data_IF_836661355820
#
_entry.id   IF_836661355820
#
_cell.length_a   1.000
_cell.length_b   1.000
_cell.length_c   1.000
_cell.angle_alpha   90.00
_cell.angle_beta   90.00
_cell.angle_gamma   90.00
#
_symmetry.space_group_name_H-M   'P 1'
#
loop_
_entity.id
_entity.type
_entity.pdbx_description
1 polymer ?
#
# COMPACT_ATOMS: atom_id res chain seq x y z
N UNK A 1 25.79 -3.39 9.94
CA UNK A 1 24.71 -4.49 11.05
C UNK A 1 23.85 -4.40 9.74
N UNK A 2 23.74 -5.94 9.51
CA UNK A 2 23.58 -6.55 8.20
C UNK A 2 21.91 -6.36 8.49
N UNK A 3 21.27 -5.40 8.02
CA UNK A 3 19.27 -5.86 7.85
C UNK A 3 18.94 -7.12 6.70
N UNK A 4 18.82 -8.41 7.62
CA UNK A 4 17.83 -9.01 6.94
C UNK A 4 16.74 -8.58 6.16
N UNK A 5 17.35 -8.72 5.02
CA UNK A 5 15.62 -8.43 4.33
C UNK A 5 14.76 -9.52 3.94
N UNK A 6 13.47 -9.15 4.80
CA UNK A 6 12.58 -10.44 4.80
C UNK A 6 12.53 -10.08 3.25
N UNK A 7 12.83 -10.94 2.26
CA UNK A 7 12.33 -11.11 1.26
C UNK A 7 10.97 -12.02 1.50
N UNK A 8 10.18 -11.49 1.77
CA UNK A 8 8.47 -11.82 1.75
C UNK A 8 7.80 -11.50 0.94
N UNK A 9 7.74 -12.47 0.02
CA UNK A 9 6.56 -12.10 -1.33
C UNK A 9 5.36 -12.70 -0.07
N UNK A 10 4.16 -11.74 0.03
CA UNK A 10 2.79 -12.71 0.21
C UNK A 10 2.06 -13.70 -0.26
N UNK A 11 2.48 -15.19 0.17
CA UNK A 11 1.65 -15.55 -0.90
C UNK A 11 0.72 -16.08 0.29
N UNK A 12 -0.16 -16.22 -0.76
CA UNK A 12 -2.24 -16.36 -0.07
C UNK A 12 -1.84 -17.62 1.45
N UNK A 13 -1.66 -17.32 2.47
CA UNK A 13 -2.14 -17.70 3.43
C UNK A 13 -3.80 -17.77 3.69
N UNK A 14 -4.46 -18.91 3.50
CA UNK A 14 -6.18 -19.34 3.32
C UNK A 14 -5.81 -18.89 4.75
N UNK A 15 -6.24 -17.68 5.09
CA UNK A 15 -6.54 -17.08 6.38
C UNK A 15 -8.49 -17.46 6.24
N UNK A 16 -8.86 -17.45 7.03
CA UNK A 16 -10.50 -18.10 7.23
C UNK A 16 -10.95 -16.75 7.12
N UNK A 17 -11.92 -16.68 6.20
CA UNK A 17 -12.47 -15.30 5.50
C UNK A 17 -13.85 -14.94 6.74
N UNK A 18 -14.40 -15.90 6.98
CA UNK A 18 -15.29 -15.42 8.50
C UNK A 18 -14.46 -14.90 9.52
N UNK A 19 -13.29 -14.84 9.99
CA UNK A 19 -12.58 -14.36 10.73
C UNK A 19 -11.98 -12.94 10.24
N UNK A 20 -11.90 -12.75 9.18
CA UNK A 20 -11.38 -11.45 8.52
C UNK A 20 -13.23 -10.63 8.24
N UNK A 21 -13.83 -11.02 8.17
CA UNK A 21 -14.99 -10.49 8.28
C UNK A 21 -15.11 -9.86 9.69
N UNK A 22 -15.06 -11.03 10.42
CA UNK A 22 -15.61 -10.66 11.92
C UNK A 22 -14.42 -9.28 12.49
N UNK A 23 -13.71 -9.41 12.26
CA UNK A 23 -12.59 -8.43 12.57
C UNK A 23 -12.58 -7.09 11.47
N UNK A 24 -12.71 -7.16 10.35
CA UNK A 24 -13.61 -6.00 9.56
C UNK A 24 -14.68 -4.80 9.99
N UNK A 25 -15.39 -5.84 10.28
CA UNK A 25 -16.90 -5.84 11.31
C UNK A 25 -16.51 -5.03 12.50
N UNK A 26 -15.33 -5.34 13.30
CA UNK A 26 -15.43 -4.74 14.86
C UNK A 26 -14.26 -3.61 14.50
N UNK A 27 -13.87 -3.36 13.74
CA UNK A 27 -12.94 -2.60 13.63
C UNK A 27 -13.50 -1.18 13.13
N UNK A 28 -14.46 -1.53 11.70
CA UNK A 28 -15.38 -0.35 11.23
C UNK A 28 -16.19 0.84 12.08
N UNK A 29 -16.48 0.07 13.38
CA UNK A 29 -17.31 1.58 14.05
C UNK A 29 -16.45 2.18 15.04
N UNK A 30 -14.89 1.65 14.96
CA UNK A 30 -14.18 2.39 15.85
C UNK A 30 -13.04 3.62 14.96
N UNK A 31 -13.19 3.73 13.93
CA UNK A 31 -12.83 4.37 12.81
C UNK A 31 -13.63 5.97 12.87
N UNK A 32 -13.02 6.93 13.11
CA UNK A 32 -13.45 8.24 12.88
C UNK A 32 -14.18 8.35 11.42
N UNK A 33 -14.96 9.76 11.52
CA UNK A 33 -15.47 9.85 10.34
C UNK A 33 -14.62 10.14 9.29
N UNK A 34 -13.60 10.96 9.30
CA UNK A 34 -12.31 10.65 8.55
C UNK A 34 -11.63 9.69 7.95
N UNK A 35 -11.47 8.37 9.02
CA UNK A 35 -11.24 7.72 8.63
C UNK A 35 -12.30 6.87 7.72
N UNK A 36 -13.20 6.57 8.38
CA UNK A 36 -14.38 6.11 7.67
C UNK A 36 -14.68 6.51 5.99
N UNK A 37 -14.58 7.64 5.71
CA UNK A 37 -14.75 8.87 4.68
C UNK A 37 -14.08 7.99 3.90
N UNK A 38 -12.14 8.26 3.86
CA UNK A 38 -11.33 7.64 3.43
C UNK A 38 -11.65 6.07 2.62
N UNK A 39 -11.49 5.29 3.54
CA UNK A 39 -11.69 3.67 3.35
C UNK A 39 -13.06 4.00 2.65
N UNK A 40 -14.37 4.34 2.85
CA UNK A 40 -15.21 4.27 1.86
C UNK A 40 -15.02 4.53 0.18
N UNK A 41 -14.27 5.70 0.50
CA UNK A 41 -14.08 6.20 -0.66
C UNK A 41 -13.07 5.05 -1.62
N UNK A 42 -12.25 4.32 -1.14
CA UNK A 42 -11.18 3.65 -1.59
C UNK A 42 -11.81 2.21 -2.10
N UNK A 43 -12.90 1.87 -0.87
CA UNK A 43 -13.82 0.43 -1.11
C UNK A 43 -14.59 0.74 -2.67
N UNK A 44 -14.94 1.97 -2.78
CA UNK A 44 -15.92 2.03 -3.90
C UNK A 44 -15.21 2.73 -5.33
N UNK A 45 -14.02 2.86 -5.16
CA UNK A 45 -13.07 2.88 -6.37
C UNK A 45 -12.73 1.83 -6.71
N UNK A 46 -12.47 0.46 -5.71
CA UNK A 46 -12.13 -1.05 -6.00
C UNK A 46 -13.39 -1.58 -6.17
N UNK A 47 -14.78 -1.12 -6.62
CA UNK A 47 -15.79 -1.73 -7.30
C UNK A 47 -16.14 -1.11 -8.45
N UNK A 48 -15.67 0.27 -8.93
CA UNK A 48 -15.34 0.87 -10.02
C UNK A 48 -14.33 0.32 -11.10
N UNK A 49 -15.38 0.15 -12.03
CA UNK A 49 -14.09 -0.71 -13.14
C UNK A 49 -13.22 0.67 -13.62
N UNK A 50 -11.91 0.68 -14.02
CA UNK A 50 -11.19 1.44 -14.14
C UNK A 50 -11.04 2.24 -15.73
N UNK A 51 -11.20 3.74 -16.20
CA UNK A 51 -11.07 3.91 -17.30
C UNK A 51 -10.01 4.79 -17.52
N UNK A 52 -10.01 5.54 -18.32
CA UNK A 52 -9.41 6.57 -18.62
C UNK A 52 -9.14 7.67 -18.07
N UNK A 53 -10.40 8.23 -17.55
CA UNK A 53 -11.90 9.34 -16.92
C UNK A 53 -11.20 9.23 -15.42
N UNK A 54 -11.39 7.97 -14.87
CA UNK A 54 -11.35 7.48 -13.42
C UNK A 54 -9.97 7.53 -12.66
N UNK A 55 -8.38 7.47 -13.99
CA UNK A 55 -7.44 6.93 -13.48
C UNK A 55 -7.01 8.14 -12.05
N UNK A 56 -7.31 9.64 -11.83
CA UNK A 56 -6.91 10.00 -10.81
C UNK A 56 -7.97 9.78 -10.03
N UNK A 57 -9.23 9.88 -9.43
CA UNK A 57 -9.72 9.34 -8.42
C UNK A 57 -9.74 7.99 -7.97
N UNK A 58 -8.86 7.29 -8.33
CA UNK A 58 -8.03 6.02 -8.08
C UNK A 58 -6.72 5.84 -6.60
N UNK A 59 -6.22 7.57 -6.98
CA UNK A 59 -5.39 7.94 -6.42
C UNK A 59 -5.26 8.43 -4.97
N UNK A 60 -5.19 7.91 -3.63
CA UNK A 60 -5.11 9.03 -2.54
C UNK A 60 -4.32 9.29 -1.65
N UNK A 61 -4.68 10.02 -1.33
CA UNK A 61 -3.31 11.02 -0.44
C UNK A 61 -4.14 11.09 0.99
N UNK A 62 -3.32 10.83 1.72
CA UNK A 62 -4.03 11.44 3.39
C UNK A 62 -2.69 11.59 4.56
N UNK A 63 -2.67 12.66 5.02
CA UNK A 63 -1.57 13.74 6.15
C UNK A 63 -2.04 13.23 6.97
N UNK A 64 -1.10 13.89 8.38
CA UNK A 64 -1.65 13.38 9.48
C UNK A 64 -0.92 12.82 10.25
N UNK A 65 -0.73 13.25 11.42
CA UNK A 65 0.52 13.68 12.77
C UNK A 65 0.44 12.21 13.02
N UNK A 66 1.38 11.95 13.78
CA UNK A 66 2.22 10.58 14.20
C UNK A 66 0.93 10.34 15.25
N UNK A 67 -0.03 8.94 15.34
CA UNK A 67 -0.60 8.74 16.60
C UNK A 67 -1.79 8.81 15.62
N UNK A 68 -2.43 9.64 14.98
CA UNK A 68 -3.61 9.69 14.21
C UNK A 68 -4.15 8.65 13.58
N UNK A 69 -3.77 6.92 14.32
CA UNK A 69 -4.63 5.77 13.71
C UNK A 69 -4.52 5.45 12.36
N UNK A 70 -3.58 5.70 11.70
CA UNK A 70 -3.46 6.04 10.52
C UNK A 70 -3.18 4.11 10.09
N UNK A 71 -2.52 3.44 10.34
CA UNK A 71 -2.01 2.10 10.97
C UNK A 71 -3.51 1.01 10.93
N UNK A 72 -4.54 2.10 12.26
CA UNK A 72 -5.33 0.91 12.14
C UNK A 72 -6.09 1.35 11.02
N UNK A 73 -6.53 2.36 10.13
CA UNK A 73 -7.49 2.13 8.86
C UNK A 73 -7.04 1.06 7.92
N UNK A 74 -5.58 1.06 7.71
CA UNK A 74 -4.87 0.20 6.86
C UNK A 74 -5.06 -1.30 7.19
N UNK A 75 -5.38 -1.59 8.42
CA UNK A 75 -5.26 -2.96 9.34
C UNK A 75 -6.64 -3.43 8.17
N UNK A 76 -8.02 -2.06 8.73
CA UNK A 76 -9.48 -2.23 8.77
C UNK A 76 -9.23 -2.53 6.73
N UNK A 77 -8.41 -1.88 6.34
CA UNK A 77 -8.70 -2.20 4.34
C UNK A 77 -8.08 -3.37 4.19
N UNK A 78 -7.00 -3.84 4.60
CA UNK A 78 -6.31 -5.06 4.68
C UNK A 78 -7.60 -6.01 5.09
N UNK A 79 -8.30 -6.18 6.55
CA UNK A 79 -9.33 -7.44 6.51
C UNK A 79 -10.74 -6.88 5.38
N UNK A 80 -10.99 -5.80 5.08
CA UNK A 80 -11.87 -5.31 4.15
C UNK A 80 -11.72 -5.92 3.41
N UNK A 81 -10.18 -5.75 2.40
CA UNK A 81 -10.23 -6.14 0.83
C UNK A 81 -9.95 -7.83 1.03
N UNK A 82 -9.37 -8.53 2.06
CA UNK A 82 -8.95 -9.64 2.25
C UNK A 82 -10.30 -10.73 2.35
N UNK A 83 -11.45 -10.18 2.84
CA UNK A 83 -12.77 -10.85 2.85
C UNK A 83 -12.89 -10.91 1.73
N UNK A 84 -13.15 -10.16 0.50
CA UNK A 84 -13.70 -9.99 -0.36
C UNK A 84 -12.70 -10.73 -1.77
N UNK A 85 -11.49 -11.30 -1.11
CA UNK A 85 -10.82 -12.12 -2.24
C UNK A 85 -10.58 -10.80 -3.06
N UNK A 86 -9.90 -9.90 -2.49
CA UNK A 86 -9.27 -8.58 -3.35
C UNK A 86 -7.72 -8.71 -2.71
N UNK A 87 -6.72 -9.01 -3.30
CA UNK A 87 -5.41 -8.76 -3.07
C UNK A 87 -4.83 -7.42 -2.78
N UNK A 88 -4.26 -7.45 -1.99
CA UNK A 88 -3.75 -5.91 -1.62
C UNK A 88 -2.35 -5.93 -0.76
N UNK A 89 -1.61 -5.34 -1.54
CA UNK A 89 -0.05 -5.37 -1.29
C UNK A 89 0.42 -3.97 0.07
N UNK A 90 0.84 -4.23 0.92
CA UNK A 90 1.26 -3.02 2.05
C UNK A 90 2.47 -3.15 2.27
N UNK A 91 3.36 -2.15 1.60
CA UNK A 91 4.65 -1.71 2.27
C UNK A 91 4.85 -0.46 3.15
N UNK A 92 6.24 -0.33 3.73
CA UNK A 92 6.69 0.79 4.39
C UNK A 92 8.20 1.00 3.82
N UNK A 93 8.56 2.59 3.61
CA UNK A 93 9.81 2.75 3.01
C UNK A 93 10.89 1.88 3.87
N UNK A 94 11.32 1.91 5.18
CA UNK A 94 12.04 1.27 6.11
C UNK A 94 11.76 1.38 7.76
N UNK A 95 11.41 0.82 8.50
CA UNK A 95 11.71 0.84 9.78
C UNK A 95 10.67 -0.74 10.46
N UNK A 96 10.05 0.00 11.69
CA UNK A 96 9.14 -1.13 12.46
C UNK A 96 7.69 -1.05 11.51
N UNK A 97 7.73 0.12 10.91
CA UNK A 97 6.25 0.55 10.09
C UNK A 97 5.07 -0.84 9.48
N UNK A 98 6.58 -1.60 8.56
CA UNK A 98 5.97 -3.17 7.79
C UNK A 98 5.47 -4.34 9.03
N UNK A 99 6.07 -3.84 10.12
CA UNK A 99 5.32 -5.35 11.13
C UNK A 99 4.35 -4.49 11.89
N UNK A 100 4.09 -3.44 11.67
CA UNK A 100 2.87 -2.47 12.51
C UNK A 100 1.25 -2.95 11.59
N UNK A 101 1.95 -3.49 10.08
CA UNK A 101 0.80 -3.89 9.04
C UNK A 101 0.31 -4.83 9.04
N UNK A 102 -0.89 -5.64 8.91
CA UNK A 102 -0.92 -6.83 8.75
C UNK A 102 -0.66 -7.28 6.53
N UNK A 103 -0.25 -8.42 6.49
CA UNK A 103 0.78 -8.63 5.17
C UNK A 103 1.70 -7.46 5.16
N UNK A 104 2.07 -6.55 6.00
CA UNK A 104 3.32 -5.88 5.45
C UNK A 104 5.03 -6.45 5.08
N UNK A 105 5.66 -5.71 4.30
CA UNK A 105 6.52 -5.37 3.78
C UNK A 105 7.27 -4.45 3.77
N UNK A 106 8.70 -4.59 3.31
CA UNK A 106 9.20 -3.46 3.31
C UNK A 106 9.15 -2.66 1.69
N UNK A 107 9.42 -1.66 1.23
CA UNK A 107 9.41 -1.02 -0.14
C UNK A 107 10.18 -1.93 -1.13
N UNK A 108 11.58 -2.49 -0.59
CA UNK A 108 12.25 -3.38 -0.87
C UNK A 108 11.96 -4.61 -0.86
N UNK A 109 11.20 -5.28 -0.67
CA UNK A 109 10.69 -6.36 -0.76
C UNK A 109 9.93 -6.50 -1.96
N UNK A 110 8.82 -5.48 -1.47
CA UNK A 110 7.74 -5.66 -2.43
C UNK A 110 7.98 -5.25 -4.09
N UNK A 111 8.65 -4.35 -4.44
CA UNK A 111 9.19 -3.67 -5.07
C UNK A 111 10.60 -4.60 -6.04
N UNK A 112 11.02 -5.30 -4.86
CA UNK A 112 12.67 -6.06 -5.32
C UNK A 112 13.50 -4.62 -5.69
N UNK A 113 13.39 -3.45 -5.20
CA UNK A 113 14.46 -2.74 -5.63
C UNK A 113 15.64 -2.87 -4.84
N UNK A 114 17.24 -2.71 -5.43
CA UNK A 114 18.49 -2.53 -4.90
C UNK A 114 17.99 -1.84 -3.38
N UNK A 115 18.96 -2.18 -2.69
CA UNK A 115 19.57 -1.58 -1.52
C UNK A 115 21.10 -1.06 -1.93
N UNK A 116 21.29 -0.24 -2.00
CA UNK A 116 20.76 1.45 -1.85
C UNK A 116 19.69 1.16 -2.89
N UNK A 117 18.35 1.92 -3.08
CA UNK A 117 17.93 2.78 -4.01
C UNK A 117 18.54 3.46 -5.06
N UNK A 118 19.06 2.63 -6.38
CA UNK A 118 19.54 3.89 -7.01
C UNK A 118 19.21 4.51 -7.99
N UNK A 119 19.58 5.40 -8.85
CA UNK A 119 18.61 6.34 -9.73
C UNK A 119 17.74 5.68 -10.85
N UNK A 120 18.86 4.84 -11.53
CA UNK A 120 18.68 3.66 -12.54
C UNK A 120 18.10 2.49 -12.69
N UNK A 121 17.25 2.28 -11.50
CA UNK A 121 16.42 0.86 -10.99
C UNK A 121 15.73 0.84 -12.10
N UNK A 122 15.52 -0.23 -13.02
CA UNK A 122 14.84 -1.24 -13.89
C UNK A 122 14.41 -2.45 -13.22
N UNK A 123 13.42 -2.30 -12.51
CA UNK A 123 12.77 -3.60 -11.94
C UNK A 123 12.32 -5.04 -12.44
N UNK A 124 13.40 -5.38 -13.42
CA UNK A 124 12.96 -6.50 -14.47
C UNK A 124 12.97 -7.78 -13.71
N UNK A 125 13.24 -7.87 -12.28
CA UNK A 125 13.14 -9.11 -11.57
C UNK A 125 12.10 -9.69 -10.40
N UNK A 126 10.84 -8.43 -10.65
CA UNK A 126 9.83 -8.47 -9.67
C UNK A 126 8.55 -10.10 -10.87
N UNK A 127 8.26 -10.79 -10.30
CA UNK A 127 7.44 -11.67 -10.95
C UNK A 127 6.26 -10.53 -11.13
N UNK A 128 6.00 -9.86 -12.47
CA UNK A 128 4.90 -9.29 -12.99
C UNK A 128 3.79 -10.14 -12.77
N UNK A 129 3.70 -11.38 -12.71
CA UNK A 129 2.21 -11.57 -12.61
C UNK A 129 2.07 -11.48 -11.15
N UNK A 130 3.00 -11.06 -9.93
CA UNK A 130 1.97 -10.62 -8.72
C UNK A 130 1.88 -9.22 -8.80
N UNK A 131 2.48 -8.26 -9.35
CA UNK A 131 2.05 -6.96 -9.28
C UNK A 131 0.65 -6.94 -10.07
N UNK A 132 -0.38 -7.75 -10.84
CA UNK A 132 -1.01 -7.81 -12.04
C UNK A 132 -2.31 -8.23 -10.88
N UNK A 133 -2.03 -9.41 -10.16
CA UNK A 133 -2.94 -9.51 -8.75
C UNK A 133 -3.51 -8.42 -8.38
N UNK A 134 -2.50 -7.81 -7.99
CA UNK A 134 -2.72 -6.83 -6.59
C UNK A 134 -3.80 -5.83 -7.41
N UNK A 135 -4.54 -5.38 -6.75
CA UNK A 135 -5.94 -4.58 -6.83
C UNK A 135 -5.53 -3.27 -6.02
N UNK A 136 -5.03 -3.35 -4.99
CA UNK A 136 -4.82 -2.31 -4.09
C UNK A 136 -3.39 -2.15 -3.40
N UNK A 137 -2.80 -1.03 -3.43
CA UNK A 137 -1.53 -0.48 -3.11
C UNK A 137 -1.56 0.24 -1.74
N UNK A 138 -0.92 0.07 -0.37
CA UNK A 138 -0.98 0.58 0.46
C UNK A 138 0.54 0.81 1.29
N UNK A 139 1.26 2.42 1.13
CA UNK A 139 2.34 2.68 1.09
C UNK A 139 2.65 3.35 2.02
N UNK A 140 2.73 2.71 3.53
CA UNK A 140 3.14 3.68 4.47
C UNK A 140 4.45 4.55 4.62
N UNK A 141 4.62 5.26 5.04
CA UNK A 141 5.83 6.44 5.15
C UNK A 141 6.19 6.86 3.63
N UNK A 142 5.01 6.78 2.97
CA UNK A 142 5.32 7.22 1.55
C UNK A 142 6.48 8.73 1.20
N UNK A 143 6.22 9.89 2.08
CA UNK A 143 7.21 10.71 1.99
C UNK A 143 8.14 10.62 2.40
N UNK A 144 8.66 9.54 2.33
CA UNK A 144 9.99 9.42 2.77
C UNK A 144 10.93 8.91 1.37
N UNK A 145 10.27 8.24 0.61
CA UNK A 145 10.70 7.63 -0.90
C UNK A 145 11.31 8.86 -1.73
N UNK A 146 12.37 8.44 -1.80
CA UNK A 146 13.17 9.03 -2.55
C UNK A 146 11.92 9.49 -4.59
N UNK A 147 11.75 10.93 -4.87
CA UNK A 147 11.71 10.98 -5.97
C UNK A 147 11.82 10.06 -7.24
N UNK A 148 13.35 9.39 -7.63
CA UNK A 148 13.60 8.94 -8.43
C UNK A 148 12.60 7.10 -7.73
N UNK A 149 13.04 6.84 -6.79
CA UNK A 149 12.08 5.66 -6.47
C UNK A 149 10.68 5.74 -6.79
N UNK A 150 9.75 7.11 -6.07
CA UNK A 150 8.58 7.03 -6.46
C UNK A 150 8.47 6.94 -8.36
N UNK A 151 9.69 7.31 -8.96
CA UNK A 151 8.98 7.81 -10.46
C UNK A 151 9.16 6.41 -11.18
N UNK A 152 10.78 5.41 -10.42
CA UNK A 152 10.28 3.88 -10.88
C UNK A 152 9.62 2.49 -10.90
N UNK A 153 8.77 2.97 -9.42
CA UNK A 153 7.99 2.52 -9.10
C UNK A 153 6.54 2.42 -9.85
N UNK A 154 6.46 3.78 -10.35
CA UNK A 154 5.04 4.26 -11.22
C UNK A 154 5.65 3.20 -12.64
N UNK A 155 6.47 3.92 -13.30
CA UNK A 155 7.41 3.15 -14.31
C UNK A 155 7.09 1.98 -14.65
N UNK A 156 7.18 0.98 -13.64
CA UNK A 156 7.23 -0.31 -13.35
C UNK A 156 5.94 -0.88 -13.02
N UNK A 157 4.76 -0.25 -12.35
CA UNK A 157 3.61 -0.66 -12.11
C UNK A 157 2.44 -0.08 -13.82
N UNK A 158 2.98 0.60 -14.47
CA UNK A 158 2.59 1.17 -15.47
C UNK A 158 2.81 -0.08 -16.63
N UNK A 159 4.21 -0.62 -16.72
CA UNK A 159 5.14 -1.50 -17.52
C UNK A 159 4.42 -2.69 -17.46
N UNK A 160 4.48 -3.27 -16.47
CA UNK A 160 3.84 -4.16 -15.68
C UNK A 160 2.42 -4.68 -15.62
N UNK A 161 1.55 -3.58 -15.32
CA UNK A 161 -0.07 -3.35 -15.31
C UNK A 161 -0.60 -3.34 -16.84
N UNK A 162 0.19 -2.92 -17.97
CA UNK A 162 0.08 -2.39 -19.54
C UNK A 162 -0.93 -4.00 -19.94
N UNK A 163 -2.18 -3.38 -20.12
CA UNK A 163 -3.30 -4.52 -20.95
C UNK A 163 -4.29 -4.35 -20.13
N UNK A 164 -4.66 -3.82 -18.87
CA UNK A 164 -5.80 -4.03 -18.19
C UNK A 164 -6.42 -2.71 -17.32
N UNK A 165 -7.05 -1.86 -17.39
CA UNK A 165 -7.57 -0.67 -16.42
C UNK A 165 -8.21 -1.44 -15.42
N UNK A 166 -8.09 -2.29 -14.25
CA UNK A 166 -8.54 -2.83 -13.42
C UNK A 166 -7.70 -2.73 -11.82
N UNK A 167 -6.90 -1.30 -11.59
CA UNK A 167 -5.95 -1.64 -10.79
C UNK A 167 -6.64 0.03 -9.83
N UNK A 168 -6.67 -0.12 -8.40
CA UNK A 168 -6.74 1.33 -8.06
C UNK A 168 -5.05 1.31 -7.42
N UNK A 169 -4.93 2.64 -8.16
CA UNK A 169 -3.30 3.34 -8.30
C UNK A 169 -2.75 3.77 -7.09
N UNK A 170 -1.86 3.25 -6.18
CA UNK A 170 -1.09 3.71 -5.38
C UNK A 170 -1.96 4.30 -4.15
N UNK A 171 -1.45 3.70 -2.46
CA UNK A 171 -1.98 5.02 -1.69
C UNK A 171 -0.25 5.63 -1.27
N UNK A 172 -0.13 6.67 -1.05
CA UNK A 172 1.28 7.29 -0.70
C UNK A 172 0.93 8.15 0.68
N UNK A 173 1.55 7.82 1.81
CA UNK A 173 1.26 9.05 2.70
C UNK A 173 2.24 9.61 3.36
N UNK A 174 2.28 10.56 3.17
CA UNK A 174 3.40 11.59 3.86
C UNK A 174 3.38 11.65 5.49
N UNK A 175 4.57 10.90 6.12
CA UNK A 175 4.73 11.87 7.14
C UNK A 175 5.10 13.44 6.93
N UNK A 176 4.43 14.30 7.72
CA UNK A 176 5.39 15.43 7.68
C UNK A 176 5.70 15.83 9.04
N UNK A 177 7.41 15.78 9.24
CA UNK A 177 8.12 15.66 10.08
C UNK A 177 9.11 17.07 10.05
N UNK A 178 8.23 18.18 9.05
CA UNK A 178 8.75 19.87 9.08
C UNK A 178 7.72 20.59 10.12
N UNK A 179 7.82 20.34 11.41
CA UNK A 179 7.77 21.29 12.39
C UNK A 179 8.87 21.16 13.67
N UNK A 180 9.81 20.46 13.76
CA UNK A 180 10.44 20.65 15.38
C UNK A 180 11.82 20.09 14.89
N UNK A 181 12.49 20.03 13.84
CA UNK A 181 13.73 20.10 13.72
C UNK A 181 14.65 21.24 12.82
N UNK A 182 14.56 22.81 13.46
CA UNK A 182 15.34 23.34 12.66
C UNK A 182 16.30 23.40 13.81
N UNK A 183 17.30 23.15 14.32
CA UNK A 183 18.49 23.51 14.55
C UNK A 183 19.57 25.08 13.95
#
# INVERSE_FOLDING_TARGET
MNFYVFDYVPQNEEEDVQVLIDEANTVRPLLNDNHCQIADAILSALNEQANDENKQSRLFFKDGPAGCGKTFTYNYLIAETSSRHIVTATAARTGIAPTLLKKGCTLHGLFKLPVPILENVTPNSIPRQYLRQVSLYLLDKASMIPKHASKAIDKLLQDAITGFLSVVKLFLWVETLDKYFRL
#
